data_IF_336479158015
#
_entry.id   IF_336479158015
#
_cell.length_a   1.000
_cell.length_b   1.000
_cell.length_c   1.000
_cell.angle_alpha   90.00
_cell.angle_beta   90.00
_cell.angle_gamma   90.00
#
_symmetry.space_group_name_H-M   'P 1'
#
loop_
_entity.id
_entity.type
_entity.pdbx_description
1 polymer ?
#
# COMPACT_ATOMS: atom_id res chain seq x y z
N UNK A 1 -26.28 -2.74 -29.62
CA UNK A 1 -25.45 -2.43 -28.60
C UNK A 1 -26.31 -1.22 -28.11
N UNK A 2 -27.11 -1.51 -26.53
CA UNK A 2 -27.83 -0.47 -25.94
C UNK A 2 -26.28 0.40 -24.96
N UNK A 3 -26.08 1.48 -26.02
CA UNK A 3 -25.43 2.38 -25.23
C UNK A 3 -26.06 2.72 -24.19
N UNK A 4 -25.51 2.75 -22.59
CA UNK A 4 -25.96 3.03 -21.21
C UNK A 4 -25.88 4.90 -21.97
N UNK A 5 -27.05 5.50 -21.83
CA UNK A 5 -27.29 7.40 -21.83
C UNK A 5 -27.62 7.75 -20.45
N UNK A 6 -26.91 8.67 -20.19
CA UNK A 6 -26.72 9.86 -18.98
C UNK A 6 -26.22 9.05 -17.49
N UNK A 7 -24.93 8.49 -18.16
CA UNK A 7 -24.23 8.11 -16.81
C UNK A 7 -23.44 9.45 -16.25
N UNK A 8 -23.93 9.68 -14.85
CA UNK A 8 -23.21 10.61 -14.05
C UNK A 8 -21.66 10.20 -13.97
N UNK A 9 -20.38 11.12 -14.37
CA UNK A 9 -19.43 10.56 -14.10
C UNK A 9 -18.95 11.17 -13.30
N UNK A 10 -18.92 11.04 -12.08
CA UNK A 10 -19.20 11.33 -10.83
C UNK A 10 -19.58 10.78 -9.77
N UNK A 11 -19.32 10.31 -9.28
CA UNK A 11 -19.78 9.18 -7.78
C UNK A 11 -20.24 9.84 -7.05
N UNK A 12 -21.86 9.49 -6.43
CA UNK A 12 -22.32 9.49 -5.06
C UNK A 12 -21.95 9.68 -4.02
N UNK A 13 -20.99 10.25 -3.33
CA UNK A 13 -20.29 10.09 -2.30
C UNK A 13 -21.14 11.20 -1.29
N UNK A 14 -21.91 12.07 -1.25
CA UNK A 14 -22.41 12.37 0.21
C UNK A 14 -23.44 11.59 0.88
N UNK A 15 -23.34 10.42 0.30
CA UNK A 15 -24.49 9.57 1.57
C UNK A 15 -23.30 8.88 2.60
N UNK A 16 -22.03 9.01 2.39
CA UNK A 16 -20.78 8.68 3.35
C UNK A 16 -20.43 9.70 3.67
N UNK A 17 -19.95 10.96 2.78
CA UNK A 17 -19.56 12.18 3.92
C UNK A 17 -20.08 13.21 2.96
N UNK A 18 -21.00 14.25 3.35
CA UNK A 18 -21.86 15.12 2.60
C UNK A 18 -20.44 15.88 2.72
N UNK A 19 -20.32 16.67 1.58
CA UNK A 19 -19.93 17.87 1.25
C UNK A 19 -18.12 17.60 0.67
N UNK A 20 -17.87 16.15 0.64
CA UNK A 20 -16.77 16.09 -0.12
C UNK A 20 -15.67 16.12 0.48
N UNK A 21 -14.46 16.97 0.18
CA UNK A 21 -13.25 17.27 0.82
C UNK A 21 -13.33 18.19 2.23
N UNK A 22 -14.34 19.15 1.72
CA UNK A 22 -14.59 20.49 2.61
C UNK A 22 -15.97 19.81 3.63
N UNK A 23 -16.15 18.45 3.73
CA UNK A 23 -16.92 17.76 4.70
C UNK A 23 -16.49 17.72 6.54
N UNK A 24 -17.24 18.55 7.19
CA UNK A 24 -16.84 18.26 8.78
C UNK A 24 -16.68 17.18 9.15
N UNK A 25 -17.95 16.49 8.80
CA UNK A 25 -18.12 15.12 9.17
C UNK A 25 -16.69 14.09 8.93
N UNK A 26 -16.36 14.55 7.81
CA UNK A 26 -15.17 13.52 7.32
C UNK A 26 -14.07 14.16 8.17
N UNK A 27 -13.87 15.53 8.37
CA UNK A 27 -12.93 16.00 9.58
C UNK A 27 -12.81 15.47 11.14
N UNK A 28 -14.46 15.58 11.30
CA UNK A 28 -14.21 15.15 12.72
C UNK A 28 -14.01 13.44 12.43
N UNK A 29 -14.47 12.92 11.51
CA UNK A 29 -14.21 11.39 11.77
C UNK A 29 -12.26 11.10 11.83
N UNK A 30 -11.92 11.78 10.68
CA UNK A 30 -10.26 11.67 11.03
C UNK A 30 -10.16 11.81 12.47
N UNK A 31 -10.10 13.29 12.87
CA UNK A 31 -9.60 13.37 14.25
C UNK A 31 -9.74 12.93 15.63
N UNK A 32 -11.46 11.99 15.02
CA UNK A 32 -11.44 10.54 16.39
C UNK A 32 -10.65 9.90 16.16
N UNK A 33 -10.41 9.14 15.23
CA UNK A 33 -9.74 8.39 14.34
C UNK A 33 -8.37 8.47 14.94
N UNK A 34 -7.89 9.52 14.80
CA UNK A 34 -6.32 10.02 15.47
C UNK A 34 -6.40 9.69 16.77
N UNK A 35 -7.06 10.25 17.61
CA UNK A 35 -7.58 10.61 19.05
C UNK A 35 -7.22 8.95 19.85
N UNK A 36 -8.46 8.28 18.74
CA UNK A 36 -8.65 6.64 19.51
C UNK A 36 -7.27 5.98 19.43
N UNK A 37 -6.16 6.03 17.79
CA UNK A 37 -4.86 5.33 18.10
C UNK A 37 -4.04 6.06 18.83
N UNK A 38 -3.91 7.38 19.20
CA UNK A 38 -3.48 7.75 20.46
C UNK A 38 -3.65 6.75 21.86
N UNK A 39 -4.92 6.52 22.02
CA UNK A 39 -5.56 5.97 22.93
C UNK A 39 -5.68 4.41 23.71
N UNK A 40 -5.19 3.98 21.97
CA UNK A 40 -5.30 2.33 21.51
C UNK A 40 -3.70 1.58 22.26
N UNK A 41 -2.71 2.26 22.25
CA UNK A 41 -1.01 1.79 22.82
C UNK A 41 -1.55 1.91 24.20
N UNK A 42 -1.99 2.44 25.43
CA UNK A 42 -2.56 2.03 26.04
C UNK A 42 -3.41 1.00 26.69
N UNK A 43 -4.17 0.68 25.49
CA UNK A 43 -4.54 -0.65 26.18
C UNK A 43 -3.95 -1.85 25.72
N UNK A 44 -2.70 -1.86 25.06
CA UNK A 44 -2.22 -3.11 25.33
C UNK A 44 -1.82 -3.73 26.43
N UNK A 45 -2.52 -5.25 26.33
CA UNK A 45 -2.30 -5.80 27.55
C UNK A 45 -0.67 -6.39 27.93
N UNK A 46 -0.88 -6.15 29.60
CA UNK A 46 0.43 -6.34 30.23
C UNK A 46 0.51 -7.93 30.43
N UNK A 47 -0.61 -8.32 30.62
CA UNK A 47 -0.66 -10.10 30.72
C UNK A 47 -1.38 -10.35 29.91
N UNK A 48 -1.44 -12.01 29.62
CA UNK A 48 -2.17 -12.98 28.40
C UNK A 48 -3.68 -13.17 28.59
N UNK A 49 -4.43 -12.16 29.43
CA UNK A 49 -5.78 -12.06 30.24
C UNK A 49 -6.83 -12.09 29.15
N UNK A 50 -7.57 -13.06 28.59
CA UNK A 50 -8.25 -13.37 26.81
C UNK A 50 -9.09 -12.10 26.72
N UNK A 51 -9.88 -11.55 27.62
CA UNK A 51 -10.87 -10.26 27.63
C UNK A 51 -10.19 -9.32 27.56
N UNK A 52 -8.86 -8.68 27.84
CA UNK A 52 -8.10 -7.18 27.56
C UNK A 52 -7.56 -8.08 26.28
N UNK A 53 -6.71 -8.75 26.07
CA UNK A 53 -7.26 -9.09 24.45
C UNK A 53 -8.09 -9.11 23.21
N UNK A 54 -9.08 -9.57 23.55
CA UNK A 54 -10.51 -9.42 23.21
C UNK A 54 -10.64 -7.47 23.17
N UNK A 55 -10.63 -6.87 23.86
CA UNK A 55 -10.93 -5.28 24.15
C UNK A 55 -9.52 -4.88 22.57
N UNK A 56 -8.84 -4.84 22.79
CA UNK A 56 -7.63 -4.47 22.32
C UNK A 56 -7.82 -4.93 20.45
N UNK A 57 -8.27 -6.29 20.69
CA UNK A 57 -8.65 -6.00 19.37
C UNK A 57 -9.42 -5.83 18.40
N UNK A 58 -10.78 -5.74 19.47
CA UNK A 58 -12.28 -5.10 18.83
C UNK A 58 -11.73 -3.91 18.87
N UNK A 59 -11.53 -3.18 19.57
CA UNK A 59 -10.87 -1.26 18.72
C UNK A 59 -10.06 -1.20 17.83
N UNK A 60 -9.01 -2.05 17.93
CA UNK A 60 -7.86 -1.83 16.82
C UNK A 60 -8.86 -2.37 15.74
N UNK A 61 -9.44 -3.21 15.02
CA UNK A 61 -10.33 -3.80 13.93
C UNK A 61 -11.55 -2.72 13.96
N UNK A 62 -12.20 -1.78 14.95
CA UNK A 62 -12.83 -0.56 14.80
C UNK A 62 -11.76 0.61 13.90
N UNK A 63 -10.94 0.98 14.98
CA UNK A 63 -10.30 1.86 14.16
C UNK A 63 -9.59 1.99 12.88
N UNK A 64 -9.14 0.55 12.37
CA UNK A 64 -8.63 0.02 11.40
C UNK A 64 -10.12 0.23 10.16
N UNK A 65 -10.90 -0.16 10.68
CA UNK A 65 -11.95 0.32 9.41
C UNK A 65 -12.62 1.61 9.31
N UNK A 66 -12.47 2.32 10.32
CA UNK A 66 -13.00 3.63 10.16
C UNK A 66 -11.57 4.64 9.43
N UNK A 67 -10.10 3.93 9.44
CA UNK A 67 -9.16 4.59 9.04
C UNK A 67 -9.31 4.24 7.24
N UNK A 68 -9.47 3.19 7.37
CA UNK A 68 -9.93 2.59 5.82
C UNK A 68 -11.08 3.21 5.12
N UNK A 69 -12.28 3.38 5.40
CA UNK A 69 -13.29 3.83 5.36
C UNK A 69 -12.97 5.77 4.51
N UNK A 70 -12.27 6.48 5.63
CA UNK A 70 -11.87 7.71 5.17
C UNK A 70 -10.91 7.71 4.16
N UNK A 71 -9.87 6.51 3.48
CA UNK A 71 -8.96 6.60 3.03
C UNK A 71 -9.20 6.29 1.60
N UNK A 72 -10.53 5.48 1.24
CA UNK A 72 -11.85 4.97 0.43
C UNK A 72 -12.20 6.31 -0.52
N UNK A 73 -12.57 7.02 0.58
CA UNK A 73 -13.02 8.45 0.39
C UNK A 73 -12.36 9.18 -0.13
N UNK A 74 -11.48 9.87 0.41
CA UNK A 74 -10.45 10.55 -0.04
C UNK A 74 -9.82 10.07 -1.70
N UNK A 75 -9.53 8.45 -1.57
CA UNK A 75 -9.45 7.84 -2.54
C UNK A 75 -10.22 8.36 -4.06
N UNK A 76 -11.24 8.17 -3.50
CA UNK A 76 -12.28 8.69 -4.59
C UNK A 76 -12.02 10.17 -5.42
N UNK A 77 -12.53 11.06 -4.10
CA UNK A 77 -12.12 12.58 -4.07
C UNK A 77 -10.83 12.92 -5.13
N UNK A 78 -9.49 12.48 -4.74
CA UNK A 78 -8.52 12.92 -5.51
C UNK A 78 -8.93 12.18 -6.85
N UNK A 79 -9.39 10.70 -7.04
CA UNK A 79 -9.87 10.25 -8.46
C UNK A 79 -10.74 11.22 -9.08
N UNK A 80 -11.59 11.40 -8.91
CA UNK A 80 -12.73 13.12 -9.43
C UNK A 80 -12.20 13.59 -9.42
N UNK A 81 -11.35 14.70 -8.36
CA UNK A 81 -10.74 16.17 -8.93
C UNK A 81 -9.07 15.92 -8.54
N UNK A 82 -7.94 15.69 -9.41
CA UNK A 82 -6.89 15.64 -9.66
C UNK A 82 -6.41 16.99 -8.88
N UNK A 83 -7.22 18.48 -8.99
CA UNK A 83 -6.54 19.38 -8.07
C UNK A 83 -7.12 19.98 -7.20
N UNK A 84 -8.22 19.16 -6.30
CA UNK A 84 -8.62 19.15 -5.27
C UNK A 84 -7.53 19.70 -4.20
N UNK A 85 -7.01 20.66 -3.42
CA UNK A 85 -6.20 20.41 -2.10
C UNK A 85 -6.56 20.16 -1.11
N UNK A 86 -7.34 20.51 -0.75
CA UNK A 86 -8.03 20.02 0.82
C UNK A 86 -8.44 18.34 0.34
N UNK A 87 -8.44 18.14 -0.66
CA UNK A 87 -8.51 16.08 -0.23
C UNK A 87 -7.28 15.73 -0.42
N UNK A 88 -6.15 16.42 -1.27
CA UNK A 88 -4.61 16.04 -0.59
C UNK A 88 -4.05 16.36 0.88
N UNK A 89 -4.59 17.30 1.50
CA UNK A 89 -4.10 17.65 2.77
C UNK A 89 -4.83 16.63 3.68
N UNK A 90 -6.02 16.52 3.38
CA UNK A 90 -6.93 15.10 4.32
C UNK A 90 -6.29 13.96 4.18
N UNK A 91 -5.90 13.65 3.15
CA UNK A 91 -4.91 12.15 2.52
C UNK A 91 -3.62 12.17 3.37
N UNK A 92 -3.16 13.19 3.23
CA UNK A 92 -1.24 13.45 4.11
C UNK A 92 -1.61 13.10 5.59
N UNK A 93 -2.89 13.44 6.09
CA UNK A 93 -3.24 13.70 7.79
C UNK A 93 -3.54 12.25 7.83
N UNK A 94 -4.77 11.53 6.67
CA UNK A 94 -4.67 10.20 7.16
C UNK A 94 -3.37 9.58 7.21
N UNK A 95 -2.62 9.66 6.48
CA UNK A 95 -1.43 9.01 6.24
C UNK A 95 -0.34 9.02 7.71
N UNK A 96 -0.96 10.35 7.99
CA UNK A 96 -0.08 9.74 9.65
C UNK A 96 -0.24 9.17 10.63
N UNK A 97 -2.25 9.46 10.63
CA UNK A 97 -2.54 8.74 11.45
C UNK A 97 -2.33 7.15 10.84
N UNK A 98 -2.47 6.66 9.69
CA UNK A 98 -2.50 5.53 9.44
C UNK A 98 -0.69 4.38 9.92
N UNK A 99 0.04 5.70 9.92
CA UNK A 99 1.40 5.14 10.21
C UNK A 99 1.74 5.30 11.95
N UNK A 100 0.95 5.71 12.65
CA UNK A 100 0.73 5.91 14.02
C UNK A 100 0.26 4.20 14.14
N UNK A 101 -1.06 3.87 13.29
CA UNK A 101 -1.69 3.31 13.76
C UNK A 101 -0.71 1.43 13.82
N UNK A 102 -0.09 1.62 12.29
CA UNK A 102 0.83 0.97 12.39
C UNK A 102 2.20 0.65 13.26
N UNK A 103 2.54 1.95 13.93
CA UNK A 103 3.28 1.72 15.15
C UNK A 103 2.99 1.23 16.21
N UNK A 104 1.36 1.22 17.12
CA UNK A 104 0.57 -0.06 17.72
C UNK A 104 0.74 -0.69 17.14
N UNK A 105 0.42 -1.55 16.29
CA UNK A 105 0.70 -3.07 15.51
C UNK A 105 1.95 -3.37 15.79
N UNK A 106 2.73 -2.98 15.93
CA UNK A 106 4.02 -3.13 15.84
C UNK A 106 4.37 -3.27 17.14
N UNK A 107 4.32 -2.75 18.31
CA UNK A 107 4.08 -2.94 19.65
C UNK A 107 3.09 -3.90 19.93
N UNK A 108 2.15 -4.49 19.52
CA UNK A 108 0.99 -5.54 19.85
C UNK A 108 1.89 -6.72 19.27
N UNK A 109 2.44 -7.09 18.54
CA UNK A 109 3.47 -7.89 17.78
C UNK A 109 4.24 -8.55 18.84
N UNK A 110 5.25 -7.29 19.02
CA UNK A 110 6.18 -7.57 19.84
C UNK A 110 5.51 -8.63 21.32
N UNK A 111 4.63 -7.79 21.70
CA UNK A 111 3.87 -8.71 23.02
C UNK A 111 3.16 -9.86 22.63
N UNK A 112 2.91 -10.15 21.66
CA UNK A 112 2.03 -11.25 21.04
C UNK A 112 3.41 -12.48 20.94
N UNK A 113 4.36 -11.77 20.50
CA UNK A 113 6.06 -12.66 20.46
C UNK A 113 6.19 -13.38 22.18
N UNK A 114 5.87 -12.49 22.57
CA UNK A 114 6.51 -13.01 24.48
C UNK A 114 5.52 -13.87 24.82
N UNK A 115 3.86 -13.74 24.18
CA UNK A 115 3.29 -14.87 24.71
C UNK A 115 3.50 -16.00 24.89
N UNK A 116 3.89 -17.21 25.62
CA UNK A 116 3.70 -18.53 25.31
C UNK A 116 2.71 -18.95 24.33
N UNK A 117 3.48 -20.24 23.63
CA UNK A 117 2.56 -20.83 22.34
C UNK A 117 1.63 -21.70 23.31
N UNK A 118 1.59 -22.26 24.15
CA UNK A 118 0.03 -22.84 24.27
C UNK A 118 -0.92 -22.04 25.41
N UNK A 119 -0.51 -20.74 25.35
CA UNK A 119 -1.63 -19.95 25.70
C UNK A 119 -2.19 -18.99 24.68
N UNK A 120 -0.94 -18.64 23.69
CA UNK A 120 -1.80 -18.60 22.21
C UNK A 120 -2.67 -19.23 22.00
N UNK A 121 -2.16 -20.58 21.59
CA UNK A 121 -3.15 -21.60 21.01
C UNK A 121 -4.50 -21.95 21.80
N UNK A 122 -4.41 -21.51 23.36
CA UNK A 122 -5.90 -21.65 23.95
C UNK A 122 -6.77 -20.31 23.41
N UNK A 123 -5.68 -19.42 23.55
CA UNK A 123 -6.79 -18.11 23.26
C UNK A 123 -7.35 -17.95 22.02
N UNK A 124 -6.46 -18.88 20.91
CA UNK A 124 -7.32 -18.58 19.54
C UNK A 124 -8.45 -19.53 19.67
N UNK A 125 -8.30 -20.74 20.42
CA UNK A 125 -9.93 -21.60 20.46
C UNK A 125 -11.37 -21.14 21.24
N UNK A 126 -10.45 -19.84 21.76
CA UNK A 126 -12.07 -19.09 22.76
C UNK A 126 -12.87 -18.57 21.98
N UNK A 127 -13.87 -18.72 22.27
CA UNK A 127 -14.95 -18.59 21.53
C UNK A 127 -14.81 -16.95 21.05
N UNK A 128 -14.28 -15.74 21.60
CA UNK A 128 -14.50 -14.63 20.99
C UNK A 128 -13.09 -14.49 20.40
N UNK A 129 -12.46 -15.44 19.65
CA UNK A 129 -10.89 -15.46 18.75
C UNK A 129 -11.17 -16.20 18.25
N UNK A 130 -11.69 -17.64 17.97
CA UNK A 130 -12.20 -18.11 16.66
C UNK A 130 -12.56 -17.71 15.69
N UNK A 131 -13.08 -16.66 15.56
CA UNK A 131 -13.70 -15.89 13.98
C UNK A 131 -12.59 -15.59 13.49
N UNK A 132 -11.42 -14.83 14.06
CA UNK A 132 -10.44 -14.23 13.38
C UNK A 132 -8.88 -15.18 13.88
N UNK A 133 -9.12 -16.35 14.40
CA UNK A 133 -7.89 -17.00 14.70
C UNK A 133 -7.24 -17.09 13.30
N UNK A 134 -7.15 -17.44 12.22
CA UNK A 134 -6.30 -17.60 10.89
C UNK A 134 -5.71 -16.54 10.97
N UNK A 135 -6.29 -15.15 10.66
CA UNK A 135 -5.45 -14.02 10.71
C UNK A 135 -4.93 -13.82 11.65
N UNK A 136 -5.09 -13.64 13.16
CA UNK A 136 -3.99 -13.61 14.10
C UNK A 136 -3.46 -14.28 14.38
N UNK A 137 -3.41 -15.89 13.85
CA UNK A 137 -1.98 -16.68 13.68
C UNK A 137 -0.95 -16.47 12.74
N UNK A 138 -1.40 -15.89 11.45
CA UNK A 138 -0.63 -15.09 10.18
C UNK A 138 0.28 -14.14 10.93
N UNK A 139 -0.81 -12.82 11.75
CA UNK A 139 -0.36 -11.86 12.51
C UNK A 139 0.79 -12.38 12.83
N UNK A 140 0.98 -13.12 13.88
CA UNK A 140 1.82 -13.83 14.68
C UNK A 140 3.37 -14.31 14.10
N UNK A 141 2.52 -14.98 13.47
CA UNK A 141 3.92 -15.86 12.36
C UNK A 141 5.00 -14.62 11.67
N UNK A 142 3.87 -13.37 10.81
CA UNK A 142 4.84 -12.49 10.47
C UNK A 142 5.44 -11.61 11.40
N UNK A 143 5.45 -11.72 12.19
CA UNK A 143 6.24 -11.26 13.65
C UNK A 143 7.24 -12.04 13.49
N UNK A 144 7.58 -13.27 13.78
CA UNK A 144 8.21 -14.00 14.19
C UNK A 144 9.38 -13.81 12.57
N UNK A 145 8.56 -13.87 11.44
CA UNK A 145 9.52 -13.81 10.25
C UNK A 145 10.11 -12.52 10.19
N UNK A 146 10.01 -11.43 11.03
CA UNK A 146 10.49 -9.87 11.33
C UNK A 146 12.19 -10.38 12.37
N UNK A 147 13.28 -9.25 12.04
CA UNK A 147 14.20 -8.72 12.80
C UNK A 147 13.80 -7.96 14.43
N UNK A 148 14.76 -8.06 15.28
CA UNK A 148 14.84 -7.58 16.29
C UNK A 148 14.06 -6.12 15.87
N UNK A 149 12.97 -5.37 16.97
CA UNK A 149 12.42 -4.34 16.46
C UNK A 149 13.19 -3.39 16.52
N UNK A 150 14.77 -3.14 16.81
CA UNK A 150 15.68 -1.95 16.82
C UNK A 150 16.65 -2.11 15.02
N UNK A 151 16.66 -3.36 14.34
CA UNK A 151 16.57 -3.64 13.39
C UNK A 151 15.78 -3.23 12.46
N UNK A 152 14.39 -3.53 12.70
CA UNK A 152 13.68 -3.47 11.59
C UNK A 152 13.21 -1.73 11.57
N UNK A 153 13.04 -1.21 12.99
CA UNK A 153 13.58 0.19 12.40
C UNK A 153 14.22 0.52 12.43
N UNK A 154 15.26 0.37 12.09
CA UNK A 154 16.48 1.12 11.45
C UNK A 154 16.69 0.50 9.67
N UNK A 155 15.87 -0.70 9.45
CA UNK A 155 15.92 -1.32 8.24
C UNK A 155 14.64 -0.32 7.24
N UNK A 156 13.13 0.33 8.10
CA UNK A 156 11.98 0.71 7.81
C UNK A 156 13.27 2.51 7.26
N UNK A 157 13.55 2.73 8.22
CA UNK A 157 14.39 4.47 7.76
C UNK A 157 15.21 4.19 6.93
N UNK A 158 15.87 3.41 7.10
CA UNK A 158 16.68 3.13 5.62
C UNK A 158 16.33 2.45 4.15
N UNK A 159 14.49 2.09 4.49
CA UNK A 159 14.52 1.89 2.90
C UNK A 159 13.67 3.19 2.37
N UNK A 160 13.59 4.00 2.96
CA UNK A 160 13.60 5.39 2.69
C UNK A 160 14.17 6.00 1.39
N UNK A 161 15.16 5.53 1.69
CA UNK A 161 16.81 6.28 0.81
C UNK A 161 16.86 4.82 -0.40
N UNK A 162 16.75 3.94 0.08
CA UNK A 162 17.26 2.79 -0.11
C UNK A 162 16.21 2.03 -0.97
N UNK A 163 15.16 1.10 -0.94
CA UNK A 163 14.28 0.79 -1.73
C UNK A 163 13.07 1.60 -2.34
N UNK A 164 12.72 2.46 -1.49
CA UNK A 164 11.58 3.62 -2.35
C UNK A 164 12.36 4.58 -3.22
N UNK A 165 13.58 4.82 -2.67
CA UNK A 165 14.41 6.10 -3.37
C UNK A 165 14.42 5.38 -4.84
N UNK A 166 15.16 4.03 -4.58
CA UNK A 166 15.60 3.24 -6.31
C UNK A 166 13.97 2.87 -7.26
N UNK A 167 13.20 2.69 -6.40
CA UNK A 167 11.77 2.47 -7.23
C UNK A 167 11.44 4.04 -7.74
N UNK A 168 11.47 5.13 -6.94
CA UNK A 168 11.46 6.47 -7.81
C UNK A 168 12.30 7.04 -8.61
N UNK A 169 13.59 6.21 -8.68
CA UNK A 169 14.51 6.85 -9.90
C UNK A 169 14.24 6.00 -10.58
N UNK A 170 13.78 4.61 -10.49
CA UNK A 170 12.90 4.03 -11.72
C UNK A 170 11.75 4.50 -12.55
N UNK A 171 10.92 5.43 -11.88
CA UNK A 171 9.68 5.44 -11.53
C UNK A 171 9.98 6.69 -12.64
N UNK A 172 11.04 7.69 -12.20
CA UNK A 172 11.59 9.07 -12.61
C UNK A 172 11.86 8.66 -13.99
N UNK A 173 12.66 7.51 -14.41
CA UNK A 173 13.65 7.60 -15.58
C UNK A 173 12.42 7.06 -16.80
N UNK A 174 11.16 5.98 -15.88
CA UNK A 174 10.60 5.54 -17.11
C UNK A 174 9.15 6.87 -17.50
N UNK A 175 9.59 7.78 -16.21
CA UNK A 175 8.52 8.65 -16.80
C UNK A 175 8.80 9.65 -17.95
N UNK A 176 10.17 9.86 -17.69
CA UNK A 176 10.43 11.33 -19.17
C UNK A 176 10.92 10.14 -19.95
N UNK A 177 10.15 8.88 -20.64
CA UNK A 177 10.48 8.42 -21.52
C UNK A 177 9.39 8.59 -22.34
N UNK A 178 10.04 9.51 -23.99
CA UNK A 178 8.58 9.51 -25.09
C UNK A 178 9.44 8.56 -26.24
N UNK A 179 8.38 8.27 -26.83
CA UNK A 179 8.66 7.34 -28.18
C UNK A 179 7.65 8.13 -29.52
N UNK A 180 8.36 8.75 -30.34
CA UNK A 180 7.75 9.13 -31.60
C UNK A 180 6.92 8.28 -32.55
N UNK A 181 5.65 8.72 -32.77
CA UNK A 181 5.00 7.75 -33.50
C UNK A 181 4.23 8.74 -34.34
N UNK A 182 4.00 8.28 -35.74
CA UNK A 182 3.54 8.80 -36.54
C UNK A 182 1.64 8.11 -36.97
N UNK A 183 0.63 9.37 -36.78
CA UNK A 183 -0.52 9.15 -36.40
C UNK A 183 -0.83 10.41 -37.81
N UNK A 184 -1.44 9.75 -38.45
CA UNK A 184 -2.12 10.72 -39.80
C UNK A 184 -1.54 11.39 -40.56
N UNK A 185 -0.01 11.53 -40.50
CA UNK A 185 0.94 12.34 -41.27
C UNK A 185 1.27 13.20 -40.20
N UNK A 186 1.03 12.99 -39.00
CA UNK A 186 2.05 14.15 -38.04
C UNK A 186 2.70 13.40 -36.83
N UNK A 187 4.23 13.50 -36.74
CA UNK A 187 4.48 13.00 -35.81
C UNK A 187 4.26 13.63 -34.18
N UNK A 188 3.83 12.54 -33.39
CA UNK A 188 3.62 12.79 -32.21
C UNK A 188 4.14 12.26 -30.96
N UNK A 189 4.58 12.52 -29.62
CA UNK A 189 5.30 12.22 -28.59
C UNK A 189 4.38 11.47 -27.90
N UNK A 190 4.53 10.10 -27.77
CA UNK A 190 3.77 9.42 -26.55
C UNK A 190 4.52 8.79 -25.70
N UNK A 191 4.17 9.32 -24.56
CA UNK A 191 4.67 8.54 -23.26
C UNK A 191 4.85 6.82 -23.56
N UNK A 192 5.58 6.03 -22.24
CA UNK A 192 5.62 4.93 -22.15
C UNK A 192 4.08 3.76 -22.52
N UNK A 193 3.54 4.18 -21.70
CA UNK A 193 1.83 3.77 -20.93
C UNK A 193 1.49 3.91 -22.33
N UNK A 194 1.30 5.28 -23.13
CA UNK A 194 0.12 5.36 -24.00
C UNK A 194 0.50 4.47 -25.40
N UNK A 195 1.83 4.61 -25.84
CA UNK A 195 2.87 3.66 -26.55
C UNK A 195 2.10 2.41 -26.72
N UNK A 196 1.87 1.74 -25.11
CA UNK A 196 1.48 0.50 -25.61
C UNK A 196 0.56 -0.11 -26.03
N UNK A 197 -0.54 1.28 -25.88
CA UNK A 197 -1.92 0.74 -26.19
C UNK A 197 -1.34 0.17 -27.92
N UNK A 198 -0.73 0.69 -28.72
CA UNK A 198 -0.23 0.05 -30.13
C UNK A 198 -0.13 -1.24 -30.36
N UNK A 199 0.44 -2.11 -29.23
CA UNK A 199 0.60 -3.44 -29.30
C UNK A 199 -0.53 -4.06 -29.33
N UNK A 200 -2.05 -3.48 -28.99
CA UNK A 200 -3.90 -4.30 -29.25
C UNK A 200 -3.99 -3.65 -30.69
N UNK A 201 -3.43 -3.05 -31.00
CA UNK A 201 -4.12 -2.78 -32.76
C UNK A 201 -4.28 -3.73 -34.18
N UNK A 202 -5.65 -3.52 -34.07
CA UNK A 202 -5.50 -4.65 -35.43
C UNK A 202 -4.26 -5.38 -36.53
N UNK A 203 -3.62 -4.07 -36.90
CA UNK A 203 -2.71 -4.23 -37.97
C UNK A 203 -1.18 -4.96 -37.18
N UNK A 204 -0.89 -5.96 -38.08
CA UNK A 204 -0.07 -6.87 -37.64
C UNK A 204 1.38 -5.67 -37.97
N UNK A 205 1.25 -5.04 -39.00
CA UNK A 205 2.22 -4.09 -39.48
C UNK A 205 2.38 -2.91 -38.28
N UNK A 206 1.50 -2.25 -37.51
CA UNK A 206 1.27 -1.36 -37.13
C UNK A 206 2.23 -1.89 -35.32
N UNK A 207 1.56 -3.06 -34.98
CA UNK A 207 2.61 -3.80 -34.32
C UNK A 207 3.62 -4.25 -34.16
N UNK A 208 4.24 -4.44 -35.30
CA UNK A 208 5.71 -4.86 -35.47
C UNK A 208 6.73 -3.48 -35.43
N UNK A 209 6.15 -2.66 -36.34
CA UNK A 209 6.63 -1.47 -35.71
C UNK A 209 6.48 -0.30 -34.25
N UNK A 210 5.83 -0.62 -33.83
CA UNK A 210 5.69 -0.29 -32.68
C UNK A 210 6.84 -0.74 -31.72
N UNK A 211 6.63 -2.42 -32.06
CA UNK A 211 7.92 -3.26 -30.93
C UNK A 211 9.46 -2.98 -31.56
N UNK A 212 9.61 -2.43 -32.75
CA UNK A 212 10.92 -1.86 -32.83
C UNK A 212 11.41 -0.57 -32.09
N UNK A 213 10.29 0.17 -32.68
CA UNK A 213 10.49 1.56 -31.63
C UNK A 213 10.59 1.33 -30.49
N UNK A 214 9.59 0.90 -29.40
CA UNK A 214 9.65 0.47 -28.13
C UNK A 214 10.88 -0.22 -27.64
N UNK A 215 11.81 -1.51 -28.50
CA UNK A 215 12.97 -1.99 -28.21
C UNK A 215 14.12 -0.61 -28.15
N UNK A 216 13.58 0.36 -29.28
CA UNK A 216 15.20 0.91 -29.37
C UNK A 216 15.00 2.15 -28.05
N UNK A 217 13.34 2.58 -27.62
CA UNK A 217 13.70 3.45 -26.52
C UNK A 217 14.07 2.70 -25.46
N UNK A 218 13.45 1.53 -25.09
CA UNK A 218 14.18 0.80 -23.79
C UNK A 218 15.55 0.51 -24.00
N UNK A 219 15.97 0.30 -24.64
CA UNK A 219 17.92 0.48 -24.99
C UNK A 219 18.37 1.40 -24.52
N UNK A 220 18.05 2.19 -24.95
CA UNK A 220 18.16 4.10 -24.65
C UNK A 220 18.90 4.00 -22.57
N UNK A 221 17.53 3.95 -22.32
CA UNK A 221 17.55 4.01 -20.88
C UNK A 221 18.25 2.46 -20.08
N UNK A 222 18.11 1.29 -21.16
CA UNK A 222 18.40 0.15 -20.35
C UNK A 222 19.60 -0.30 -19.02
N UNK A 223 20.80 1.03 -18.97
CA UNK A 223 21.78 0.48 -17.86
C UNK A 223 21.43 1.64 -16.99
N UNK A 224 20.42 2.31 -16.86
CA UNK A 224 20.25 3.19 -16.40
C UNK A 224 18.35 2.16 -15.24
N UNK A 225 17.47 1.80 -16.21
CA UNK A 225 16.39 0.76 -15.55
C UNK A 225 17.42 -0.44 -14.94
N UNK A 226 18.67 -0.99 -15.82
CA UNK A 226 19.39 -2.33 -15.19
C UNK A 226 19.89 -1.98 -13.68
N UNK A 227 20.69 -0.78 -13.56
CA UNK A 227 21.14 -0.13 -12.34
C UNK A 227 19.68 -0.56 -11.43
N UNK A 228 19.27 0.41 -11.55
CA UNK A 228 18.16 1.14 -10.49
C UNK A 228 17.22 -0.71 -9.82
N UNK A 229 16.95 -1.35 -10.93
CA UNK A 229 16.50 -2.89 -10.76
C UNK A 229 17.25 -3.95 -9.82
N UNK A 230 18.80 -3.40 -10.29
CA UNK A 230 19.69 -4.15 -9.26
C UNK A 230 20.09 -3.78 -8.24
N UNK A 231 19.41 -2.70 -7.96
CA UNK A 231 19.81 -1.33 -6.38
C UNK A 231 18.69 -2.15 -5.46
N UNK A 232 17.22 -1.71 -6.47
CA UNK A 232 16.24 -2.63 -5.77
C UNK A 232 16.31 -4.12 -5.67
N UNK A 233 16.97 -5.04 -5.99
CA UNK A 233 16.96 -6.58 -5.73
C UNK A 233 18.16 -6.91 -4.59
N UNK A 234 18.66 -6.28 -5.01
CA UNK A 234 20.17 -5.97 -3.67
C UNK A 234 19.39 -5.51 -2.64
N UNK A 235 18.95 -4.52 -2.67
CA UNK A 235 18.05 -4.16 -1.25
C UNK A 235 17.26 -5.52 -0.63
N UNK A 236 16.64 -5.87 -1.49
CA UNK A 236 15.46 -6.66 -1.23
C UNK A 236 16.72 -8.02 -0.70
N UNK A 237 17.12 -8.46 -1.43
CA UNK A 237 17.89 -9.60 -0.64
C UNK A 237 19.17 -9.81 0.74
N UNK A 238 19.45 -7.99 0.65
CA UNK A 238 20.20 -8.07 1.72
C UNK A 238 19.50 -7.62 2.82
N UNK A 239 18.01 -7.53 3.13
CA UNK A 239 16.73 -7.73 4.17
C UNK A 239 17.00 -8.97 4.49
N UNK A 240 15.86 -9.33 3.12
CA UNK A 240 15.76 -11.20 3.32
C UNK A 240 16.71 -11.81 4.43
N UNK A 241 18.24 -11.74 4.22
CA UNK A 241 19.44 -12.24 4.30
C UNK A 241 19.33 -11.77 6.37
N UNK A 242 19.19 -10.80 6.38
CA UNK A 242 18.89 -10.15 8.09
C UNK A 242 17.63 -10.83 8.84
N UNK A 243 16.67 -11.27 8.17
CA UNK A 243 15.21 -12.11 8.63
C UNK A 243 15.09 -13.35 7.89
N UNK A 244 16.60 -13.96 8.01
CA UNK A 244 16.50 -15.65 7.62
C UNK A 244 15.71 -15.86 6.61
N UNK A 245 15.40 -15.44 5.54
CA UNK A 245 14.72 -15.56 4.34
C UNK A 245 15.61 -16.19 3.68
N UNK A 246 15.15 -17.52 2.88
CA UNK A 246 16.11 -18.78 2.32
C UNK A 246 15.08 -18.24 1.27
N UNK A 247 14.10 -17.54 0.60
CA UNK A 247 13.45 -17.64 -0.64
C UNK A 247 13.33 -16.10 -1.04
N UNK A 248 13.78 -15.46 -2.05
CA UNK A 248 13.22 -14.38 -2.66
C UNK A 248 11.95 -14.00 -2.82
N UNK A 249 10.71 -15.32 -3.33
CA UNK A 249 9.86 -15.64 -3.29
C UNK A 249 9.33 -16.11 -2.37
N UNK A 250 9.54 -16.10 -1.05
CA UNK A 250 8.96 -16.04 0.25
C UNK A 250 7.87 -14.70 0.34
N UNK A 251 8.65 -13.49 0.25
CA UNK A 251 7.31 -12.26 0.20
C UNK A 251 6.41 -11.90 -0.71
N UNK A 252 6.62 -12.15 -1.91
CA UNK A 252 5.54 -12.46 -3.01
C UNK A 252 4.64 -13.44 -2.88
N UNK A 253 4.94 -14.60 -2.40
CA UNK A 253 4.41 -15.74 -1.78
C UNK A 253 2.80 -15.45 -1.17
N UNK A 254 3.67 -15.10 -0.17
CA UNK A 254 2.25 -14.49 1.24
C UNK A 254 1.44 -13.53 0.53
N UNK A 255 1.90 -12.77 -0.19
CA UNK A 255 0.43 -12.17 -0.76
C UNK A 255 -0.63 -12.42 -1.82
N UNK A 256 0.03 -13.96 -2.02
CA UNK A 256 -0.62 -14.52 -3.60
C UNK A 256 -1.89 -15.79 -3.04
#
# INVERSE_FOLDING_TARGET
MIMLKNLNPIWDLDSIFPGGSESPQLKEHIEQVARDVEGLEKSIPAGDEPEQWHELFVKFQDIAARLRQAGAFIGCLNAQNTKDTQAKLLGGQLRQVSAALGSVLTSVEERLLQMDDTVWAKLLETPAFKPAAFPLDELRQKARDKMPSIQEKLANDLSIDGYHGWSDLYNIITGRMVIPWTVNGKETDYSVGQFSNLFSDPSPEVRSQAGEKWEAAWAEEEELCASALNHLAGFRLNLYKHRSWESFHKEPLEYN
#
